data_IF_507690566868
#
_entry.id   IF_507690566868
#
_cell.length_a   1.000
_cell.length_b   1.000
_cell.length_c   1.000
_cell.angle_alpha   90.00
_cell.angle_beta   90.00
_cell.angle_gamma   90.00
#
_symmetry.space_group_name_H-M   'P 1'
#
loop_
_entity.id
_entity.type
_entity.pdbx_description
1 polymer ?
#
# COMPACT_ATOMS: atom_id res chain seq x y z
N UNK A 1 14.73 20.46 8.63
CA UNK A 1 13.08 19.75 9.24
C UNK A 1 12.59 18.76 7.78
N UNK A 2 12.89 17.83 8.17
CA UNK A 2 12.33 17.03 6.74
C UNK A 2 11.61 15.90 7.68
N UNK A 3 10.18 15.98 8.24
CA UNK A 3 9.75 14.75 8.43
C UNK A 3 8.91 14.28 6.70
N UNK A 4 9.78 13.76 6.01
CA UNK A 4 9.25 13.14 4.54
C UNK A 4 8.74 11.63 5.58
N UNK A 5 7.36 11.96 5.75
CA UNK A 5 6.64 10.66 5.59
C UNK A 5 6.70 9.72 4.41
N UNK A 6 7.61 8.49 4.60
CA UNK A 6 7.70 7.82 4.02
C UNK A 6 7.04 6.77 3.12
N UNK A 7 6.82 7.42 1.75
CA UNK A 7 5.51 6.72 0.70
C UNK A 7 6.25 6.01 -0.08
N UNK A 8 5.34 5.02 -0.40
CA UNK A 8 5.82 4.02 -1.29
C UNK A 8 4.42 4.05 -2.54
N UNK A 9 5.36 3.68 -3.79
CA UNK A 9 4.37 3.25 -4.81
C UNK A 9 3.74 1.61 -4.93
N UNK A 10 2.72 1.58 -5.95
CA UNK A 10 2.13 -0.04 -6.00
C UNK A 10 3.52 -0.88 -6.18
N UNK A 11 4.35 -0.51 -7.27
CA UNK A 11 5.18 -1.17 -7.82
C UNK A 11 6.41 -1.61 -6.80
N UNK A 12 6.89 -0.89 -5.89
CA UNK A 12 7.38 -1.17 -5.00
C UNK A 12 7.17 -1.79 -3.62
N UNK A 13 6.00 -1.42 -3.35
CA UNK A 13 4.94 -2.35 -2.62
C UNK A 13 4.50 -3.57 -2.98
N UNK A 14 4.55 -3.53 -4.19
CA UNK A 14 4.18 -4.89 -4.78
C UNK A 14 5.70 -6.20 -4.84
N UNK A 15 6.82 -5.36 -4.94
CA UNK A 15 8.15 -6.03 -4.92
C UNK A 15 8.43 -6.44 -3.66
N UNK A 16 8.30 -5.20 -2.92
CA UNK A 16 8.34 -6.05 -1.18
C UNK A 16 7.58 -6.86 -0.22
N UNK A 17 6.36 -6.96 -0.97
CA UNK A 17 5.82 -8.08 -0.79
C UNK A 17 5.21 -9.53 -1.35
N UNK A 18 5.87 -9.02 -2.48
CA UNK A 18 6.23 -10.78 -3.23
C UNK A 18 4.76 -10.78 -4.30
N UNK A 19 4.22 -10.06 -4.26
CA UNK A 19 2.43 -9.89 -5.18
C UNK A 19 2.31 -9.09 -6.33
N UNK A 20 1.20 -9.65 -7.33
CA UNK A 20 0.90 -8.85 -8.41
C UNK A 20 0.30 -7.23 -7.64
N UNK A 21 0.44 -6.62 -8.87
CA UNK A 21 0.01 -4.74 -8.28
C UNK A 21 -1.56 -5.23 -7.82
N UNK A 22 -2.06 -5.91 -9.02
CA UNK A 22 -3.34 -5.85 -9.07
C UNK A 22 -3.66 -6.63 -7.78
N UNK A 23 -3.87 -7.68 -7.42
CA UNK A 23 -3.80 -8.23 -6.24
C UNK A 23 -3.71 -7.31 -4.99
N UNK A 24 -2.59 -6.50 -4.73
CA UNK A 24 -2.30 -5.56 -4.06
C UNK A 24 -3.36 -4.58 -3.55
N UNK A 25 -3.86 -3.44 -4.38
CA UNK A 25 -4.81 -3.16 -4.96
C UNK A 25 -6.23 -3.36 -4.20
N UNK A 26 -6.52 -4.48 -5.08
CA UNK A 26 -7.61 -4.66 -4.33
C UNK A 26 -7.65 -5.45 -2.72
N UNK A 27 -6.35 -6.02 -2.16
CA UNK A 27 -6.53 -6.12 -0.54
C UNK A 27 -6.52 -4.87 -0.45
N UNK A 28 -5.62 -3.63 -0.40
CA UNK A 28 -5.68 -2.56 0.20
C UNK A 28 -7.07 -1.83 0.30
N UNK A 29 -7.99 -2.33 -0.60
CA UNK A 29 -9.48 -1.15 -1.24
C UNK A 29 -10.21 -2.23 -0.21
N UNK A 30 -9.89 -3.50 -0.12
CA UNK A 30 -10.82 -4.32 0.57
C UNK A 30 -10.61 -4.05 2.50
N UNK A 31 -9.40 -3.54 2.69
CA UNK A 31 -9.10 -3.11 4.11
C UNK A 31 -9.61 -1.62 4.52
N UNK A 32 -10.42 -1.40 3.63
CA UNK A 32 -10.82 0.08 4.19
C UNK A 32 -10.10 1.20 4.94
N UNK A 33 -8.68 1.31 4.23
CA UNK A 33 -7.91 2.56 4.71
C UNK A 33 -7.81 3.84 4.67
N UNK A 34 -7.86 4.07 5.52
CA UNK A 34 -7.73 6.29 5.39
C UNK A 34 -6.89 6.50 4.17
N UNK A 35 -7.33 7.41 3.47
CA UNK A 35 -6.67 7.91 2.81
C UNK A 35 -5.28 8.58 2.74
N UNK A 36 -4.84 9.08 4.08
CA UNK A 36 -3.31 9.15 4.59
C UNK A 36 -2.76 8.18 4.57
N UNK A 37 -3.32 7.34 4.70
CA UNK A 37 -2.65 5.23 4.41
C UNK A 37 -2.41 4.99 2.89
N UNK A 38 -3.58 5.36 2.45
CA UNK A 38 -3.47 4.33 1.13
C UNK A 38 -4.70 5.72 0.40
N UNK A 39 -3.92 5.89 -0.87
CA UNK A 39 -4.39 6.89 -2.14
C UNK A 39 -3.85 6.49 -3.24
N UNK A 40 -5.41 7.24 -4.33
CA UNK A 40 -4.98 6.73 -5.40
C UNK A 40 -4.31 8.04 -5.96
N UNK A 41 -3.48 8.10 -7.28
CA UNK A 41 -2.36 9.48 -7.60
C UNK A 41 -3.44 9.58 -9.03
N UNK A 42 -2.91 10.39 -9.81
CA UNK A 42 -3.46 11.11 -10.83
C UNK A 42 -3.15 9.76 -12.41
N UNK A 43 -1.84 9.15 -12.18
CA UNK A 43 -1.34 8.04 -12.83
C UNK A 43 -2.00 6.45 -12.94
N UNK A 44 -3.29 6.32 -11.91
CA UNK A 44 -3.84 5.08 -11.78
C UNK A 44 -3.05 4.25 -10.82
N UNK A 45 -1.49 4.81 -10.51
CA UNK A 45 -1.31 4.43 -9.66
C UNK A 45 -1.76 4.34 -7.65
N UNK A 46 -0.86 3.55 -6.91
CA UNK A 46 -1.74 4.26 -5.52
C UNK A 46 -0.36 3.83 -4.74
N UNK A 47 -0.42 5.55 -3.53
CA UNK A 47 0.56 5.63 -2.56
C UNK A 47 -0.19 4.90 -1.60
N UNK A 48 1.25 4.52 -0.69
CA UNK A 48 1.06 3.44 0.35
C UNK A 48 2.17 3.99 1.64
N UNK A 49 1.65 4.51 3.16
CA UNK A 49 2.56 4.69 3.67
C UNK A 49 3.26 3.24 4.46
N UNK A 50 3.87 3.49 5.42
CA UNK A 50 4.50 1.99 6.10
C UNK A 50 3.30 1.73 6.93
N UNK A 51 2.30 2.20 7.70
CA UNK A 51 1.35 1.55 8.16
C UNK A 51 0.45 1.12 7.27
N UNK A 52 0.19 1.47 6.00
CA UNK A 52 -0.81 0.96 5.10
C UNK A 52 -0.37 -0.58 4.75
N UNK A 53 1.07 -0.86 4.35
CA UNK A 53 2.29 -1.84 4.19
C UNK A 53 1.98 -2.97 5.39
N UNK A 54 2.07 -2.54 6.72
CA UNK A 54 2.20 -2.67 8.02
C UNK A 54 0.79 -3.99 7.96
N UNK A 55 -0.32 -3.26 7.77
CA UNK A 55 -1.97 -3.55 7.68
C UNK A 55 -1.93 -4.92 6.48
N UNK A 56 -1.68 -4.55 5.22
CA UNK A 56 -1.41 -5.23 4.33
C UNK A 56 -0.34 -6.66 4.48
N UNK A 57 0.60 -6.46 5.03
CA UNK A 57 1.34 -7.93 5.26
C UNK A 57 0.57 -8.59 6.43
N UNK A 58 0.31 -7.87 7.19
CA UNK A 58 -0.49 -8.68 8.66
C UNK A 58 -1.81 -9.69 8.16
N UNK A 59 -2.03 -9.49 6.85
CA UNK A 59 -3.39 -9.91 6.76
C UNK A 59 -2.58 -10.97 5.27
N UNK A 60 -1.85 -10.81 4.69
CA UNK A 60 -1.15 -11.54 3.89
C UNK A 60 -0.87 -12.95 4.70
N UNK A 61 -0.48 -12.30 6.36
CA UNK A 61 0.18 -13.68 6.89
C UNK A 61 -0.99 -15.07 7.87
N UNK A 62 -2.36 -14.21 7.81
CA UNK A 62 -3.36 -14.61 8.56
C UNK A 62 -3.94 -15.66 7.06
N UNK A 63 -3.80 -15.85 5.71
CA UNK A 63 -4.08 -16.89 5.08
C UNK A 63 -2.75 -18.03 5.15
#
# INVERSE_FOLDING_TARGET
MSDVREVFITAEVSRQLDITPAYLVRMAKALKLPETDFRETSKGSYLFNKNAIDKIKSNLKRK
#
